data_IF_720215456618
#
_entry.id   IF_720215456618
#
_cell.length_a   1.000
_cell.length_b   1.000
_cell.length_c   1.000
_cell.angle_alpha   90.00
_cell.angle_beta   90.00
_cell.angle_gamma   90.00
#
_symmetry.space_group_name_H-M   'P 1'
#
loop_
_entity.id
_entity.type
_entity.pdbx_description
1 polymer ?
#
# COMPACT_ATOMS: atom_id res chain seq x y z
N UNK A 1 1.43 -5.46 26.15
CA UNK A 1 0.95 -5.20 24.50
C UNK A 1 -0.65 -5.36 23.87
N UNK A 2 -1.07 -4.89 23.63
CA UNK A 2 -2.67 -4.14 23.27
C UNK A 2 -2.73 -4.67 21.41
N UNK A 3 -3.54 -5.19 21.41
CA UNK A 3 -4.79 -6.02 20.13
C UNK A 3 -3.78 -5.34 18.86
N UNK A 4 -3.82 -4.19 18.93
CA UNK A 4 -3.53 -3.08 18.11
C UNK A 4 -2.24 -3.37 17.71
N UNK A 5 -1.43 -3.45 18.57
CA UNK A 5 0.27 -3.28 18.94
C UNK A 5 0.58 -4.05 17.68
N UNK A 6 -0.22 -5.59 18.01
CA UNK A 6 0.27 -7.00 18.06
C UNK A 6 0.09 -7.02 16.21
N UNK A 7 -1.29 -6.48 15.65
CA UNK A 7 -1.92 -6.53 14.74
C UNK A 7 -0.98 -5.35 13.37
N UNK A 8 -0.08 -3.97 13.98
CA UNK A 8 0.67 -3.10 13.40
C UNK A 8 2.01 -4.07 13.63
N UNK A 9 2.66 -4.40 14.07
CA UNK A 9 3.68 -5.41 14.26
C UNK A 9 3.77 -6.73 13.56
N UNK A 10 2.88 -7.28 13.36
CA UNK A 10 2.30 -8.02 12.20
C UNK A 10 2.42 -7.20 11.03
N UNK A 11 2.21 -6.21 10.44
CA UNK A 11 1.74 -6.27 9.34
C UNK A 11 3.01 -5.43 8.70
N UNK A 12 3.85 -4.24 9.76
CA UNK A 12 5.22 -4.14 9.36
C UNK A 12 5.96 -5.15 9.29
N UNK A 13 6.04 -6.47 9.85
CA UNK A 13 6.93 -7.76 9.65
C UNK A 13 6.44 -7.98 7.84
N UNK A 14 5.87 -7.90 7.73
CA UNK A 14 4.88 -8.67 6.58
C UNK A 14 5.55 -8.01 5.12
N UNK A 15 4.82 -6.47 5.73
CA UNK A 15 5.65 -5.08 4.15
C UNK A 15 7.02 -5.22 4.45
N UNK A 16 7.62 -5.52 5.21
CA UNK A 16 9.58 -5.49 5.15
C UNK A 16 9.47 -7.30 5.00
N UNK A 17 8.89 -8.10 4.65
CA UNK A 17 9.27 -9.07 4.19
C UNK A 17 8.75 -8.99 2.18
N UNK A 18 8.03 -8.41 2.07
CA UNK A 18 7.16 -8.28 0.65
C UNK A 18 6.75 -6.75 0.69
N UNK A 19 8.03 -6.14 -0.05
CA UNK A 19 7.62 -4.60 -0.15
C UNK A 19 7.09 -4.36 -1.74
N UNK A 20 7.24 -5.13 -2.17
CA UNK A 20 6.76 -5.57 -3.65
C UNK A 20 5.39 -5.39 -3.93
N UNK A 21 4.08 -5.73 -2.43
CA UNK A 21 3.13 -5.75 -2.68
C UNK A 21 2.48 -4.05 -2.19
N UNK A 22 3.34 -3.15 -1.61
CA UNK A 22 3.01 -2.32 -1.50
C UNK A 22 3.36 -1.43 -2.80
N UNK A 23 4.12 -1.62 -3.50
CA UNK A 23 4.14 -1.08 -4.94
C UNK A 23 3.71 -1.30 -5.51
N UNK A 24 2.57 -2.53 -5.74
CA UNK A 24 1.29 -3.41 -6.48
C UNK A 24 0.04 -2.49 -5.87
N UNK A 25 -0.03 -2.21 -4.58
CA UNK A 25 -1.09 -1.52 -4.29
C UNK A 25 -1.18 -0.41 -4.46
N UNK A 26 -0.01 0.77 -4.61
CA UNK A 26 0.22 2.10 -4.80
C UNK A 26 -0.06 2.30 -6.71
N UNK A 27 0.72 1.21 -7.08
CA UNK A 27 -0.07 1.37 -8.92
C UNK A 27 -1.23 1.23 -8.94
N UNK A 28 -1.88 0.00 -8.47
CA UNK A 28 -3.53 -0.22 -9.01
C UNK A 28 -4.13 0.95 -8.34
N UNK A 29 -4.01 1.13 -6.95
CA UNK A 29 -4.59 2.57 -6.60
C UNK A 29 -4.47 3.78 -7.84
N UNK A 30 -3.36 3.72 -7.81
CA UNK A 30 -3.47 5.17 -8.79
C UNK A 30 -3.54 4.78 -10.24
N UNK A 31 -3.77 4.03 -10.33
CA UNK A 31 -4.49 3.16 -11.99
C UNK A 31 -5.99 3.97 -11.79
N UNK A 32 -6.92 3.60 -10.60
CA UNK A 32 -8.34 3.79 -10.31
C UNK A 32 -8.68 5.06 -10.47
N UNK A 33 -7.29 6.11 -9.22
CA UNK A 33 -7.54 7.26 -9.37
C UNK A 33 -7.13 7.83 -11.36
N UNK A 34 -6.72 7.45 -11.81
CA UNK A 34 -6.23 7.65 -13.53
C UNK A 34 -7.68 7.51 -14.52
N UNK A 35 -7.89 6.77 -14.08
CA UNK A 35 -9.44 6.10 -14.72
C UNK A 35 -10.86 6.46 -14.04
N UNK A 36 -10.38 8.09 -13.14
CA UNK A 36 -11.51 8.58 -12.71
C UNK A 36 -12.75 8.03 -11.98
N UNK A 37 -11.94 7.19 -10.63
CA UNK A 37 -12.36 6.86 -9.31
C UNK A 37 -12.11 7.87 -8.59
N UNK A 38 -13.29 8.06 -7.98
CA UNK A 38 -13.20 9.30 -6.72
C UNK A 38 -12.92 8.80 -5.38
N UNK A 39 -13.23 7.99 -5.27
CA UNK A 39 -13.47 6.70 -4.07
C UNK A 39 -13.39 4.86 -4.55
N UNK A 40 -12.46 4.25 -3.56
CA UNK A 40 -12.18 2.93 -4.19
C UNK A 40 -11.86 2.08 -2.74
N UNK A 41 -12.73 0.72 -3.11
CA UNK A 41 -12.14 -0.24 -1.76
C UNK A 41 -10.64 -0.35 -1.92
N UNK A 42 -10.47 -0.68 -0.54
CA UNK A 42 -9.17 -1.33 -0.70
C UNK A 42 -8.97 -2.02 -0.42
N UNK A 43 -10.01 -3.43 0.07
CA UNK A 43 -10.09 -4.46 -0.27
C UNK A 43 -10.17 -5.02 -1.52
N UNK A 44 -10.49 -4.29 -2.84
CA UNK A 44 -10.93 -4.55 -3.87
C UNK A 44 -9.41 -4.46 -4.68
N UNK A 45 -8.41 -3.11 -4.26
CA UNK A 45 -7.17 -3.41 -4.21
C UNK A 45 -6.39 -4.42 -3.84
N UNK A 46 -6.09 -5.00 -2.60
CA UNK A 46 -5.60 -5.54 -2.06
C UNK A 46 -5.72 -7.64 -2.57
N UNK A 47 -6.96 -7.53 -3.34
CA UNK A 47 -7.59 -9.13 -3.80
C UNK A 47 -6.89 -8.76 -5.52
N UNK A 48 -6.38 -7.60 -5.95
CA UNK A 48 -6.11 -7.29 -7.19
C UNK A 48 -4.17 -7.50 -7.01
N UNK A 49 -3.86 -7.15 -5.74
CA UNK A 49 -2.61 -7.54 -5.48
C UNK A 49 -2.08 -8.96 -5.38
N UNK A 50 -3.17 -9.58 -4.11
CA UNK A 50 -3.36 -10.80 -4.20
C UNK A 50 -3.07 -11.55 -5.66
N UNK A 51 -3.83 -11.38 -6.40
CA UNK A 51 -4.05 -12.22 -7.87
C UNK A 51 -2.62 -12.27 -8.33
N UNK A 52 -1.76 -10.88 -8.35
CA UNK A 52 -0.77 -10.30 -9.05
C UNK A 52 0.44 -11.11 -8.84
N UNK A 53 0.68 -11.12 -7.30
CA UNK A 53 1.42 -11.93 -6.28
C UNK A 53 1.25 -13.30 -7.06
N UNK A 54 -0.19 -14.05 -6.42
CA UNK A 54 0.24 -15.79 -6.79
C UNK A 54 0.36 -15.72 -7.86
N UNK A 55 0.14 -15.31 -9.18
CA UNK A 55 0.35 -15.40 -10.70
C UNK A 55 2.05 -15.70 -10.35
N UNK A 56 2.77 -14.53 -9.83
CA UNK A 56 4.37 -14.64 -9.58
C UNK A 56 4.79 -15.70 -8.88
N UNK A 57 3.87 -16.53 -8.18
CA UNK A 57 4.41 -17.21 -7.61
C UNK A 57 4.39 -17.64 -5.77
N UNK A 58 4.37 -16.06 -5.44
CA UNK A 58 4.06 -15.93 -4.19
C UNK A 58 2.85 -16.42 -3.23
N UNK A 59 3.17 -17.41 -2.07
CA UNK A 59 2.38 -18.06 -1.63
C UNK A 59 2.33 -17.59 -0.16
N UNK A 60 2.13 -15.87 0.23
CA UNK A 60 1.81 -15.93 1.74
C UNK A 60 0.33 -14.87 1.81
N UNK A 61 -0.13 -15.70 3.30
CA UNK A 61 -1.11 -15.39 3.61
C UNK A 61 -1.11 -13.91 3.56
N UNK A 62 -2.23 -13.11 2.85
CA UNK A 62 -2.10 -11.45 2.97
C UNK A 62 -3.48 -11.72 4.41
N UNK A 63 -3.17 -11.51 5.08
CA UNK A 63 -4.07 -11.22 6.58
C UNK A 63 -5.22 -10.01 6.48
N UNK A 64 -6.10 -10.14 7.00
CA UNK A 64 -7.57 -9.23 6.28
C UNK A 64 -7.29 -8.03 7.11
N UNK A 65 -6.83 -7.75 8.48
CA UNK A 65 -6.22 -7.03 9.08
C UNK A 65 -5.12 -5.89 8.30
N UNK A 66 -4.15 -6.27 7.46
CA UNK A 66 -3.39 -5.65 6.65
C UNK A 66 -4.11 -4.27 5.80
N UNK A 67 -5.05 -5.32 5.44
CA UNK A 67 -5.69 -3.74 4.25
C UNK A 67 -5.85 -2.37 5.18
N UNK A 68 -6.39 -2.36 6.37
CA UNK A 68 -6.56 -0.84 7.18
C UNK A 68 -5.18 -0.16 7.15
N UNK A 69 -4.19 -0.66 7.31
CA UNK A 69 -3.47 0.11 7.57
C UNK A 69 -2.41 0.31 5.97
N UNK A 70 -2.66 -0.33 4.76
CA UNK A 70 -2.16 0.16 3.60
C UNK A 70 -3.19 0.91 3.13
N UNK A 71 -4.70 0.94 3.82
CA UNK A 71 -5.20 1.76 3.13
C UNK A 71 -5.32 3.62 3.76
N UNK A 72 -4.55 3.22 5.03
CA UNK A 72 -4.50 4.62 5.97
C UNK A 72 -3.57 5.69 5.11
N UNK A 73 -2.17 4.33 5.56
CA UNK A 73 -1.01 4.83 4.96
C UNK A 73 -0.94 5.48 3.32
N UNK A 74 -1.98 4.86 2.41
CA UNK A 74 -2.11 5.62 1.59
C UNK A 74 -3.07 6.66 1.18
N UNK A 75 -4.10 6.55 2.22
CA UNK A 75 -4.59 7.98 2.17
C UNK A 75 -3.57 9.30 3.02
N UNK A 76 -2.49 8.70 3.90
CA UNK A 76 -1.62 9.95 3.96
C UNK A 76 -0.98 10.79 3.02
N UNK A 77 -0.60 9.64 2.34
CA UNK A 77 0.97 10.22 1.90
C UNK A 77 0.07 10.49 0.24
N UNK A 78 -0.98 9.94 -0.24
CA UNK A 78 -1.29 10.89 -1.57
C UNK A 78 -2.26 11.01 -1.95
N UNK A 79 -3.64 10.69 -1.06
CA UNK A 79 -5.09 12.03 -1.45
C UNK A 79 -5.45 11.19 -0.09
N UNK A 80 -5.99 11.78 0.63
CA UNK A 80 -6.81 11.62 2.13
C UNK A 80 -8.51 11.27 1.46
N UNK A 81 -8.86 10.73 2.19
CA UNK A 81 -10.10 9.94 1.52
C UNK A 81 -10.26 9.50 0.50
N UNK A 82 -9.06 8.79 0.09
CA UNK A 82 -9.04 7.57 -1.81
C UNK A 82 -10.03 6.61 -0.73
N UNK A 83 -9.30 5.68 0.02
CA UNK A 83 -10.14 4.78 0.57
C UNK A 83 -10.93 4.95 1.95
N UNK A 84 -12.00 4.79 1.55
CA UNK A 84 -13.14 4.56 2.75
C UNK A 84 -13.19 3.58 3.48
N UNK A 85 -12.15 3.89 4.52
CA UNK A 85 -12.20 2.88 5.99
C UNK A 85 -13.88 3.18 6.31
N UNK A 86 -14.70 2.11 6.33
CA UNK A 86 -16.08 2.41 7.46
C UNK A 86 -16.05 2.20 9.06
N UNK A 87 -15.73 3.82 8.62
CA UNK A 87 -15.94 3.74 10.49
C UNK A 87 -17.18 3.70 11.35
N UNK A 88 -15.78 2.22 11.96
CA UNK A 88 -17.43 1.83 12.96
C UNK A 88 -17.02 2.92 14.24
N UNK A 89 -17.83 2.97 15.11
CA UNK A 89 -17.89 3.93 16.21
C UNK A 89 -16.77 4.29 16.66
N UNK A 90 -15.63 5.22 16.83
CA UNK A 90 -15.03 5.42 16.96
C UNK A 90 -13.99 5.19 18.45
N UNK A 91 -12.79 4.62 18.35
CA UNK A 91 -11.90 4.36 19.16
C UNK A 91 -10.96 4.89 18.67
N UNK A 92 -10.63 6.54 19.14
CA UNK A 92 -9.76 7.45 18.86
C UNK A 92 -8.25 7.12 19.19
N UNK A 93 -7.73 6.69 18.45
CA UNK A 93 -5.76 7.05 19.14
C UNK A 93 -5.07 6.72 18.04
N UNK A 94 -4.51 8.35 17.78
CA UNK A 94 -3.29 8.84 16.75
C UNK A 94 -2.17 7.69 16.70
N UNK A 95 -1.91 7.19 16.12
CA UNK A 95 -0.51 6.66 15.78
C UNK A 95 0.18 7.15 14.31
N UNK A 96 1.14 7.77 14.50
CA UNK A 96 2.00 8.30 13.25
C UNK A 96 3.07 7.42 13.16
N UNK A 97 2.68 6.24 11.76
CA UNK A 97 3.88 5.49 11.61
C UNK A 97 5.15 6.96 10.92
N UNK A 98 6.39 6.30 11.51
CA UNK A 98 7.19 6.92 10.93
C UNK A 98 8.13 6.03 10.32
N UNK A 99 8.45 5.56 9.13
CA UNK A 99 9.13 5.13 8.50
C UNK A 99 9.31 5.94 6.74
N UNK A 100 10.31 6.84 6.62
CA UNK A 100 10.05 7.29 5.74
C UNK A 100 11.06 6.07 4.58
N UNK A 101 10.27 4.86 3.95
CA UNK A 101 10.71 4.39 2.74
C UNK A 101 10.91 5.47 1.74
N UNK A 102 12.32 5.77 1.62
CA UNK A 102 12.91 6.49 0.10
C UNK A 102 12.21 6.38 -1.03
N UNK A 103 11.63 7.21 -1.84
CA UNK A 103 11.38 7.15 -3.29
C UNK A 103 12.63 6.42 -3.91
N UNK A 104 12.57 4.94 -4.38
CA UNK A 104 13.45 4.74 -5.45
C UNK A 104 12.94 5.14 -6.86
N UNK A 105 12.33 6.40 -7.16
CA UNK A 105 12.55 6.92 -8.14
C UNK A 105 13.15 8.36 -8.50
N UNK A 106 14.57 8.10 -9.18
CA UNK A 106 15.69 9.29 -8.74
C UNK A 106 17.02 8.31 -9.34
N UNK A 107 17.04 7.84 -10.36
CA UNK A 107 17.99 8.22 -11.21
C UNK A 107 18.29 8.35 -12.81
N UNK A 108 18.35 9.88 -12.87
CA UNK A 108 18.32 10.12 -14.00
C UNK A 108 19.94 9.44 -14.89
N UNK A 109 20.14 9.91 -15.86
CA UNK A 109 21.18 9.76 -16.58
C UNK A 109 21.11 8.96 -17.77
N UNK A 110 20.63 8.50 -19.29
CA UNK A 110 20.86 9.83 -19.80
C UNK A 110 22.50 9.89 -21.08
N UNK A 111 21.92 8.74 -21.92
CA UNK A 111 23.39 8.05 -22.41
C UNK A 111 22.97 7.52 -24.46
N UNK A 112 22.59 8.18 -24.45
CA UNK A 112 22.11 8.30 -26.59
C UNK A 112 23.09 8.95 -27.06
N UNK A 113 24.41 8.40 -27.34
CA UNK A 113 25.72 8.45 -28.21
C UNK A 113 25.37 7.63 -29.54
N UNK A 114 25.11 8.44 -30.53
CA UNK A 114 24.72 8.13 -31.73
C UNK A 114 25.39 9.33 -33.05
N UNK A 115 26.69 9.23 -33.47
CA UNK A 115 27.11 9.95 -34.64
C UNK A 115 28.20 9.72 -34.49
N UNK A 116 29.11 9.30 -35.93
CA UNK A 116 30.30 9.25 -36.02
C UNK A 116 30.55 7.63 -37.27
#
# INVERSE_FOLDING_TARGET
MTRTEEMRLSCQRFHAAHPEVWELFVKFSRQKIREGFEHYGAKAVMERVRWETEAGGGEYRINNNHCRFYAERFNKIWREGFFRSRRGPASTETDADPSPLSPLWGKAGGGREGQG
#
